data_IF_547519409866
#
_entry.id   IF_547519409866
#
_cell.length_a   1.000
_cell.length_b   1.000
_cell.length_c   1.000
_cell.angle_alpha   90.00
_cell.angle_beta   90.00
_cell.angle_gamma   90.00
#
_symmetry.space_group_name_H-M   'P 1'
#
loop_
_entity.id
_entity.type
_entity.pdbx_description
1 polymer ?
#
# COMPACT_ATOMS: atom_id res chain seq x y z
N UNK A 1 9.74 -8.83 -13.93
CA UNK A 1 9.13 -9.51 -12.41
C UNK A 1 10.28 -9.11 -11.57
N UNK A 2 9.50 -8.13 -10.56
CA UNK A 2 10.34 -8.01 -9.68
C UNK A 2 10.21 -9.55 -8.45
N UNK A 3 11.20 -10.21 -8.24
CA UNK A 3 11.46 -11.12 -7.18
C UNK A 3 11.05 -10.76 -5.81
N UNK A 4 9.99 -10.55 -5.48
CA UNK A 4 9.17 -10.03 -3.86
C UNK A 4 9.29 -11.34 -3.28
N UNK A 5 9.48 -11.17 -2.23
CA UNK A 5 9.21 -12.11 -1.05
C UNK A 5 7.86 -12.13 -0.75
N UNK A 6 7.42 -13.21 -0.07
CA UNK A 6 6.04 -13.26 0.36
C UNK A 6 5.70 -12.05 1.52
N UNK A 7 6.41 -12.03 2.28
CA UNK A 7 6.56 -10.22 2.78
C UNK A 7 5.91 -8.84 2.47
N UNK A 8 6.51 -8.71 1.15
CA UNK A 8 6.23 -7.90 0.07
C UNK A 8 5.32 -7.82 -0.37
N UNK A 9 5.11 -8.97 -1.14
CA UNK A 9 3.58 -9.78 -1.74
C UNK A 9 2.08 -9.24 -0.97
N UNK A 10 2.57 -9.82 0.53
CA UNK A 10 1.40 -9.48 1.55
C UNK A 10 1.29 -8.22 1.95
N UNK A 11 2.02 -7.21 1.83
CA UNK A 11 2.53 -6.01 2.21
C UNK A 11 1.83 -5.44 0.79
N UNK A 12 1.96 -5.31 -0.24
CA UNK A 12 1.50 -4.57 -1.26
C UNK A 12 -0.45 -5.02 -1.64
N UNK A 13 -0.55 -6.00 -1.01
CA UNK A 13 -2.00 -6.55 -0.71
C UNK A 13 -2.91 -5.89 -0.20
N UNK A 14 -2.23 -5.29 1.34
CA UNK A 14 -2.95 -4.22 1.96
C UNK A 14 -2.33 -3.13 1.66
N UNK A 15 -1.60 -2.80 1.18
CA UNK A 15 -1.56 -1.49 0.31
C UNK A 15 -2.86 -0.86 -0.50
N UNK A 16 -3.54 -2.31 -0.99
CA UNK A 16 -4.47 -2.00 -2.15
C UNK A 16 -5.81 -1.10 -1.36
N UNK A 17 -6.14 -1.94 -0.38
CA UNK A 17 -7.27 -0.93 0.49
C UNK A 17 -6.81 0.60 0.67
N UNK A 18 -6.05 0.85 1.08
CA UNK A 18 -6.01 2.47 1.46
C UNK A 18 -5.88 3.47 0.19
N UNK A 19 -4.98 2.12 -1.23
CA UNK A 19 -5.32 3.09 -2.67
C UNK A 19 -6.55 3.13 -3.04
N UNK A 20 -7.59 1.74 -2.50
CA UNK A 20 -9.13 1.93 -3.16
C UNK A 20 -9.84 3.21 -2.72
N UNK A 21 -9.44 3.41 -1.36
CA UNK A 21 -10.30 4.65 -1.06
C UNK A 21 -9.79 5.85 -1.54
N UNK A 22 -8.80 6.07 -1.66
CA UNK A 22 -8.31 7.44 -2.61
C UNK A 22 -8.87 7.57 -3.71
N UNK A 23 -9.14 6.14 -4.47
CA UNK A 23 -9.51 5.96 -5.88
C UNK A 23 -10.98 6.12 -6.00
N UNK A 24 -12.06 6.18 -4.73
CA UNK A 24 -13.78 6.29 -4.21
C UNK A 24 -13.61 8.06 -4.46
N UNK A 25 -12.73 8.71 -3.54
CA UNK A 25 -12.60 10.07 -3.46
C UNK A 25 -12.26 10.87 -5.59
N UNK A 26 -11.06 10.19 -6.03
CA UNK A 26 -11.12 10.35 -7.56
C UNK A 26 -12.12 9.86 -8.17
N UNK A 27 -12.98 8.96 -7.94
CA UNK A 27 -13.87 8.23 -8.93
C UNK A 27 -12.67 7.21 -9.39
N UNK A 28 -13.47 6.40 -9.80
CA UNK A 28 -13.38 4.68 -10.43
C UNK A 28 -13.37 4.80 -12.26
N UNK A 29 -13.82 5.57 -12.46
CA UNK A 29 -14.46 6.22 -13.81
C UNK A 29 -13.24 7.21 -14.35
N UNK A 30 -12.48 7.50 -13.74
CA UNK A 30 -11.50 8.70 -13.88
C UNK A 30 -10.29 7.83 -14.70
N UNK A 31 -10.25 8.12 -16.05
CA UNK A 31 -8.89 7.61 -16.37
C UNK A 31 -7.27 7.89 -15.72
N UNK A 32 -6.70 7.11 -15.79
CA UNK A 32 -5.38 7.54 -15.21
C UNK A 32 -4.41 8.33 -15.60
N UNK A 33 -4.69 8.61 -17.03
CA UNK A 33 -4.06 9.78 -17.67
C UNK A 33 -4.69 11.21 -17.99
N UNK A 34 -5.92 11.64 -16.76
CA UNK A 34 -6.43 12.52 -16.44
C UNK A 34 -5.95 13.05 -15.15
N UNK A 35 -5.64 11.93 -14.83
CA UNK A 35 -5.45 12.59 -12.91
C UNK A 35 -4.66 13.80 -12.89
N UNK A 36 -4.33 15.02 -11.95
CA UNK A 36 -4.11 15.48 -11.97
C UNK A 36 -2.42 15.38 -10.95
N UNK A 37 -1.38 15.95 -11.26
CA UNK A 37 -0.17 15.97 -10.54
C UNK A 37 -0.24 15.48 -9.34
N UNK A 38 -0.89 15.99 -8.46
CA UNK A 38 -1.56 15.87 -7.05
C UNK A 38 -1.98 14.60 -6.78
N UNK A 39 -3.25 14.48 -7.44
CA UNK A 39 -3.84 12.72 -7.39
C UNK A 39 -2.99 11.91 -7.67
N UNK A 40 -2.05 11.91 -8.68
CA UNK A 40 -1.04 10.76 -8.77
C UNK A 40 0.17 10.57 -7.69
N UNK A 41 0.35 11.94 -7.25
CA UNK A 41 1.43 12.25 -5.76
C UNK A 41 1.08 11.37 -4.90
N UNK A 42 -0.81 11.84 -4.52
CA UNK A 42 -0.87 11.54 -3.29
C UNK A 42 -1.74 9.72 -3.30
N UNK A 43 -1.84 9.02 -4.53
CA UNK A 43 -2.10 7.87 -4.87
C UNK A 43 -0.60 6.96 -4.58
N UNK A 44 0.29 7.55 -4.76
CA UNK A 44 1.69 7.00 -4.52
C UNK A 44 1.69 6.87 -3.35
N UNK A 45 1.81 8.46 -2.68
CA UNK A 45 2.15 8.30 -1.12
C UNK A 45 1.40 7.35 -0.31
N UNK A 46 0.09 7.21 -0.70
CA UNK A 46 -0.60 6.28 0.11
C UNK A 46 -0.29 4.65 -0.19
N UNK A 47 -0.30 4.51 -1.53
CA UNK A 47 0.50 2.99 -1.85
C UNK A 47 1.69 3.05 -0.79
N UNK A 48 3.00 3.52 -0.88
CA UNK A 48 3.98 3.36 -0.09
C UNK A 48 3.77 3.24 1.25
N UNK A 49 3.02 4.06 1.81
CA UNK A 49 2.59 4.31 3.14
C UNK A 49 2.12 2.92 3.65
N UNK A 50 0.95 2.48 3.30
CA UNK A 50 0.02 1.36 3.20
C UNK A 50 1.41 -0.02 3.14
N UNK A 51 1.84 -0.09 2.25
CA UNK A 51 2.96 -1.03 2.31
C UNK A 51 3.85 -1.07 3.35
N UNK A 52 4.85 0.63 3.71
CA UNK A 52 5.62 0.51 5.09
C UNK A 52 4.81 0.10 6.07
N UNK A 53 3.37 0.38 6.19
CA UNK A 53 2.71 -0.06 7.39
C UNK A 53 2.71 -1.26 7.83
N UNK A 54 2.36 -1.96 6.11
CA UNK A 54 2.11 -3.82 6.57
C UNK A 54 3.25 -4.17 6.87
N UNK A 55 4.88 -4.08 6.08
CA UNK A 55 5.68 -4.37 6.67
C UNK A 55 6.23 -4.36 8.11
N UNK A 56 5.92 -2.97 8.73
CA UNK A 56 6.12 -2.74 10.34
C UNK A 56 5.51 -3.49 10.99
N UNK A 57 4.05 -3.92 10.61
CA UNK A 57 3.09 -4.44 11.59
C UNK A 57 3.84 -5.60 11.71
N UNK A 58 4.18 -6.62 10.60
CA UNK A 58 4.42 -8.14 9.98
C UNK A 58 6.27 -7.82 11.26
N UNK A 59 7.03 -7.20 10.95
CA UNK A 59 8.24 -7.23 11.48
C UNK A 59 7.35 -6.70 13.42
N UNK A 60 6.88 -6.56 14.12
CA UNK A 60 6.61 -6.53 15.13
C UNK A 60 5.76 -7.48 15.36
N UNK A 61 5.01 -8.36 14.49
CA UNK A 61 4.02 -9.49 14.83
C UNK A 61 5.67 -10.53 14.72
N UNK A 62 6.21 -10.87 14.04
CA UNK A 62 7.45 -11.90 14.45
C UNK A 62 8.42 -11.53 15.44
N UNK A 63 8.88 -10.63 16.19
CA UNK A 63 9.42 -10.28 17.45
C UNK A 63 8.45 -10.79 18.55
N UNK A 64 7.57 -10.53 17.85
CA UNK A 64 6.01 -10.77 19.51
C UNK A 64 6.12 -12.49 19.64
N UNK A 65 6.53 -13.37 18.82
CA UNK A 65 6.93 -14.76 19.05
C UNK A 65 7.98 -15.14 19.54
N UNK A 66 8.78 -14.24 20.91
CA UNK A 66 10.14 -14.59 21.44
C UNK A 66 9.55 -14.68 22.57
N UNK A 67 8.93 -15.54 23.58
CA UNK A 67 8.80 -15.01 25.28
C UNK A 67 10.16 -15.36 25.92
N UNK A 68 10.52 -14.56 26.53
CA UNK A 68 11.14 -14.84 27.39
C UNK A 68 11.14 -15.84 28.50
#
# INVERSE_FOLDING_TARGET
>A
MVDLTEQEKAAIRAAMKPVAEIMEEIGWQARFSDLTEAQVLTLIEVAVGGFQDAMHAMAADADAGVPF
#
